data_IF_938520093449
#
_entry.id   IF_938520093449
#
_cell.length_a   1.000
_cell.length_b   1.000
_cell.length_c   1.000
_cell.angle_alpha   90.00
_cell.angle_beta   90.00
_cell.angle_gamma   90.00
#
_symmetry.space_group_name_H-M   'P 1'
#
loop_
_entity.id
_entity.type
_entity.pdbx_description
1 polymer ?
#
# COMPACT_ATOMS: atom_id res chain seq x y z
N UNK A 1 -50.45 56.25 12.86
CA UNK A 1 -51.53 56.09 11.63
C UNK A 1 -51.20 54.58 12.00
N UNK A 2 -51.97 54.11 12.87
CA UNK A 2 -53.28 53.89 12.87
C UNK A 2 -54.12 53.56 11.43
N UNK A 3 -54.49 52.49 10.87
CA UNK A 3 -56.28 51.64 12.10
C UNK A 3 -56.23 49.90 11.57
N UNK A 4 -56.72 49.70 12.49
CA UNK A 4 -57.36 47.95 12.22
C UNK A 4 -58.18 48.01 10.78
N UNK A 5 -58.44 46.64 10.63
CA UNK A 5 -59.41 46.24 9.91
C UNK A 5 -59.88 44.79 10.16
N UNK A 6 -60.91 44.24 10.93
CA UNK A 6 -60.86 42.82 11.13
C UNK A 6 -62.61 42.36 10.40
N UNK A 7 -61.88 41.22 10.05
CA UNK A 7 -63.36 40.23 9.94
C UNK A 7 -64.13 40.02 8.55
N UNK A 8 -64.88 39.31 8.08
CA UNK A 8 -65.48 37.76 8.78
C UNK A 8 -64.77 36.51 7.94
N UNK A 9 -65.59 35.66 9.30
CA UNK A 9 -65.37 34.26 8.88
C UNK A 9 -66.64 33.65 8.24
N UNK A 10 -66.54 32.58 6.85
CA UNK A 10 -67.45 31.36 6.69
C UNK A 10 -66.41 30.83 6.49
N UNK A 11 -66.98 29.36 6.73
CA UNK A 11 -68.37 28.66 6.74
C UNK A 11 -68.39 27.94 5.58
N UNK A 12 -68.23 26.69 5.69
CA UNK A 12 -68.36 25.82 4.54
C UNK A 12 -68.01 24.86 4.13
N UNK A 13 -68.42 23.26 4.02
CA UNK A 13 -67.95 22.72 2.70
C UNK A 13 -67.08 21.32 3.12
N UNK A 14 -66.81 20.52 3.78
CA UNK A 14 -65.83 19.17 3.68
C UNK A 14 -66.46 18.37 1.86
N UNK A 15 -65.27 18.97 1.60
CA UNK A 15 -65.40 17.38 0.16
C UNK A 15 -64.02 17.00 0.21
N UNK A 16 -64.42 15.36 0.26
CA UNK A 16 -63.11 14.40 0.31
C UNK A 16 -62.51 14.27 -1.21
N UNK A 17 -61.47 14.82 -1.49
CA UNK A 17 -60.48 14.31 -2.79
C UNK A 17 -59.28 13.69 -2.08
N UNK A 18 -60.11 11.93 -2.75
CA UNK A 18 -58.95 10.62 -2.08
C UNK A 18 -57.02 10.87 -2.95
N UNK A 19 -55.73 10.76 -1.99
CA UNK A 19 -55.20 11.18 -2.79
C UNK A 19 -54.66 10.09 -3.75
N UNK A 20 -54.48 10.63 -5.24
CA UNK A 20 -53.75 10.00 -6.35
C UNK A 20 -52.84 9.63 -6.01
N UNK A 21 -52.62 8.25 -5.89
CA UNK A 21 -51.42 7.24 -6.72
C UNK A 21 -51.66 7.39 -7.65
N UNK A 22 -49.83 7.25 -8.39
CA UNK A 22 -49.37 6.35 -8.92
C UNK A 22 -48.21 6.98 -9.44
N UNK A 23 -46.67 6.45 -9.02
CA UNK A 23 -45.76 5.98 -9.78
C UNK A 23 -44.42 5.83 -8.37
N UNK A 24 -44.40 4.84 -8.08
CA UNK A 24 -43.91 3.94 -7.71
C UNK A 24 -42.92 3.54 -8.93
N UNK A 25 -41.55 4.02 -8.60
CA UNK A 25 -40.51 3.32 -9.65
C UNK A 25 -40.12 2.10 -9.26
N UNK A 26 -41.39 1.12 -9.86
CA UNK A 26 -40.42 -0.32 -9.47
C UNK A 26 -39.22 -0.81 -10.31
N UNK A 27 -38.52 -0.04 -10.37
CA UNK A 27 -37.11 -0.42 -10.83
C UNK A 27 -36.84 -1.25 -9.63
N UNK A 28 -36.38 -2.44 -9.99
CA UNK A 28 -35.43 -3.23 -9.00
C UNK A 28 -34.48 -2.71 -8.81
N UNK A 29 -33.40 -3.17 -8.10
CA UNK A 29 -32.37 -2.51 -7.55
C UNK A 29 -31.44 -3.34 -8.66
N UNK A 30 -30.58 -2.12 -9.58
CA UNK A 30 -29.43 -2.66 -10.46
C UNK A 30 -29.14 -3.77 -9.64
N UNK A 31 -29.58 -5.40 -10.70
CA UNK A 31 -28.42 -6.51 -10.16
C UNK A 31 -27.07 -6.37 -10.23
N UNK A 32 -26.55 -6.35 -9.02
CA UNK A 32 -24.97 -5.96 -8.79
C UNK A 32 -24.16 -7.14 -9.67
N UNK A 33 -23.38 -6.71 -10.71
CA UNK A 33 -22.91 -7.38 -11.57
C UNK A 33 -22.24 -8.71 -10.84
N UNK A 34 -22.60 -9.69 -11.03
CA UNK A 34 -22.13 -11.12 -10.67
C UNK A 34 -20.45 -11.02 -10.77
N UNK A 35 -19.41 -10.83 -9.85
CA UNK A 35 -18.35 -10.82 -9.41
C UNK A 35 -17.50 -12.02 -10.24
N UNK A 36 -16.93 -11.27 -10.90
CA UNK A 36 -16.31 -12.33 -12.15
C UNK A 36 -15.19 -13.74 -11.38
N UNK A 37 -15.25 -14.42 -12.11
CA UNK A 37 -14.82 -15.90 -11.66
C UNK A 37 -13.22 -15.66 -11.07
N UNK A 38 -12.79 -14.80 -11.86
CA UNK A 38 -11.61 -14.46 -11.53
C UNK A 38 -11.53 -13.40 -10.33
N UNK A 39 -12.02 -12.55 -10.15
CA UNK A 39 -12.02 -11.90 -8.66
C UNK A 39 -11.84 -12.43 -7.26
N UNK A 40 -13.08 -13.52 -7.46
CA UNK A 40 -13.24 -14.39 -6.72
C UNK A 40 -11.77 -15.17 -5.99
N UNK A 41 -10.77 -15.74 -7.19
CA UNK A 41 -9.57 -16.04 -7.08
C UNK A 41 -8.27 -15.03 -6.54
N UNK A 42 -8.83 -14.00 -7.41
CA UNK A 42 -7.60 -12.91 -6.83
C UNK A 42 -7.36 -12.39 -5.50
N UNK A 43 -9.09 -12.77 -4.86
CA UNK A 43 -9.27 -12.08 -3.23
C UNK A 43 -8.74 -12.96 -2.29
N UNK A 44 -8.71 -14.44 -2.91
CA UNK A 44 -8.43 -15.46 -2.39
C UNK A 44 -7.38 -15.21 -2.14
N UNK A 45 -6.55 -15.40 -3.38
CA UNK A 45 -5.00 -15.53 -3.52
C UNK A 45 -3.83 -14.61 -2.73
N UNK A 46 -4.79 -13.19 -3.00
CA UNK A 46 -4.42 -11.60 -3.07
C UNK A 46 -3.12 -11.63 -1.40
N UNK A 47 -3.50 -12.53 -0.52
CA UNK A 47 -2.83 -12.17 0.99
C UNK A 47 -1.61 -13.07 0.83
N UNK A 48 -1.55 -14.13 0.09
CA UNK A 48 -0.65 -15.26 0.07
C UNK A 48 0.27 -14.91 -1.14
N UNK A 49 0.01 -14.08 -2.10
CA UNK A 49 1.07 -13.49 -2.99
C UNK A 49 1.17 -12.14 -2.07
N UNK A 50 0.98 -10.90 -1.62
CA UNK A 50 1.26 -10.42 -0.63
C UNK A 50 2.77 -11.15 0.06
N UNK A 51 2.27 -11.91 1.16
CA UNK A 51 3.62 -12.56 1.74
C UNK A 51 4.45 -12.94 0.69
N UNK A 52 4.18 -13.90 -1.05
CA UNK A 52 5.20 -14.15 -1.83
C UNK A 52 6.00 -12.76 -2.18
N UNK A 53 5.24 -12.00 -2.44
CA UNK A 53 5.93 -10.69 -2.84
C UNK A 53 6.74 -10.12 -1.61
N UNK A 54 6.81 -9.97 -0.59
CA UNK A 54 7.34 -9.82 0.36
C UNK A 54 9.20 -10.70 0.53
N UNK A 55 8.52 -11.84 0.53
CA UNK A 55 10.09 -12.72 0.24
C UNK A 55 10.74 -12.72 -0.62
N UNK A 56 10.20 -12.81 -2.04
CA UNK A 56 10.50 -12.61 -2.60
C UNK A 56 12.09 -10.75 -2.91
N UNK A 57 10.86 -10.14 -3.22
CA UNK A 57 11.83 -8.62 -2.82
C UNK A 57 12.58 -8.37 -1.53
N UNK A 58 12.69 -9.16 -0.53
CA UNK A 58 13.49 -9.50 1.07
C UNK A 58 15.36 -10.10 0.38
N UNK A 59 15.01 -11.42 -0.32
CA UNK A 59 16.11 -12.03 -1.20
C UNK A 59 16.99 -11.52 -2.08
N UNK A 60 16.01 -10.68 -2.88
CA UNK A 60 16.44 -9.69 -4.44
C UNK A 60 17.40 -8.59 -3.48
N UNK A 61 16.76 -8.10 -2.41
CA UNK A 61 17.44 -6.80 -2.34
C UNK A 61 18.69 -7.37 -1.16
N UNK A 62 18.61 -8.63 -0.53
CA UNK A 62 19.86 -9.26 0.43
C UNK A 62 21.04 -9.72 -0.74
N UNK A 63 20.68 -10.05 -1.89
CA UNK A 63 22.00 -10.11 -3.17
C UNK A 63 22.73 -9.15 -3.17
N UNK A 64 22.70 -7.94 -2.81
CA UNK A 64 23.23 -6.26 -3.27
C UNK A 64 24.23 -6.72 -1.86
N UNK A 65 23.78 -6.64 -0.69
CA UNK A 65 24.81 -6.40 0.23
C UNK A 65 25.73 -8.15 0.66
N UNK A 66 24.88 -9.04 -0.13
CA UNK A 66 25.73 -10.61 0.10
C UNK A 66 26.78 -10.74 -0.55
N UNK A 67 26.24 -9.63 -1.63
CA UNK A 67 27.56 -9.55 -2.52
C UNK A 67 28.83 -8.84 -2.79
N UNK A 68 28.46 -8.01 -1.43
CA UNK A 68 29.59 -6.73 -1.28
C UNK A 68 30.32 -7.33 0.39
N UNK A 69 29.72 -8.53 0.85
CA UNK A 69 30.11 -8.70 2.47
C UNK A 69 30.97 -10.01 2.16
N UNK A 70 30.06 -10.68 1.71
CA UNK A 70 30.44 -12.25 1.94
C UNK A 70 30.84 -12.95 -0.05
N UNK A 71 30.57 -12.37 -0.78
CA UNK A 71 31.03 -12.56 -2.17
C UNK A 71 30.22 -13.27 -2.63
N UNK A 72 28.90 -13.15 -2.37
CA UNK A 72 27.95 -14.16 -2.98
C UNK A 72 26.68 -13.40 -2.93
N UNK A 73 25.88 -14.05 -4.08
CA UNK A 73 25.92 -14.81 -5.37
C UNK A 73 27.10 -14.27 -6.48
N UNK A 74 27.33 -13.23 -6.30
CA UNK A 74 28.28 -12.66 -7.04
C UNK A 74 29.41 -11.84 -6.57
N UNK A 75 30.62 -11.59 -6.53
CA UNK A 75 31.34 -11.04 -6.19
C UNK A 75 31.28 -9.43 -6.20
N UNK A 76 30.91 -8.16 -5.89
CA UNK A 76 31.05 -6.97 -5.71
C UNK A 76 32.03 -6.25 -4.82
N UNK A 77 32.63 -5.07 -5.45
CA UNK A 77 33.61 -4.35 -4.41
C UNK A 77 33.24 -4.28 -3.47
N UNK A 78 34.46 -4.51 -2.03
CA UNK A 78 33.62 -4.33 -0.64
C UNK A 78 33.95 -2.89 -0.14
N UNK A 79 33.03 -2.09 0.04
CA UNK A 79 32.72 -1.25 0.45
C UNK A 79 34.67 -0.34 1.26
N UNK A 80 34.75 0.64 1.76
CA UNK A 80 35.27 0.64 2.98
C UNK A 80 34.53 0.39 3.99
N UNK A 81 35.62 0.51 5.05
CA UNK A 81 34.59 -0.10 6.63
C UNK A 81 34.25 1.19 7.02
N UNK A 82 33.01 1.33 7.77
CA UNK A 82 32.46 3.13 8.01
C UNK A 82 32.02 3.70 7.30
N UNK A 83 32.06 3.25 5.67
CA UNK A 83 32.01 4.13 4.72
C UNK A 83 30.55 4.30 4.62
N UNK A 84 29.99 5.47 3.88
CA UNK A 84 28.13 5.03 3.85
C UNK A 84 27.67 4.07 3.19
N UNK A 85 28.43 3.35 2.47
CA UNK A 85 27.85 2.05 1.25
C UNK A 85 28.17 0.72 2.50
N UNK A 86 29.13 0.90 3.48
CA UNK A 86 28.81 -0.02 4.24
C UNK A 86 28.45 0.33 5.43
N UNK A 87 27.38 0.73 5.91
CA UNK A 87 26.64 1.19 6.85
C UNK A 87 25.28 0.79 6.04
N UNK A 88 24.86 1.38 4.89
CA UNK A 88 23.95 0.84 3.96
C UNK A 88 23.51 -0.61 3.95
N UNK A 89 24.61 -1.41 3.27
CA UNK A 89 25.10 -2.77 3.37
C UNK A 89 24.82 -3.51 4.68
N UNK A 90 25.36 -3.22 5.81
CA UNK A 90 24.78 -3.47 7.16
C UNK A 90 23.27 -3.66 7.45
N UNK A 91 22.68 -2.05 7.40
CA UNK A 91 21.42 -2.01 7.35
C UNK A 91 20.51 -3.14 6.50
N UNK A 92 20.56 -2.77 4.81
CA UNK A 92 20.30 -3.97 4.23
C UNK A 92 19.90 -5.86 4.29
N UNK A 93 21.37 -5.94 5.17
CA UNK A 93 21.38 -7.42 6.01
C UNK A 93 20.28 -7.20 6.75
N UNK A 94 20.50 -6.78 8.27
CA UNK A 94 19.69 -6.44 9.30
C UNK A 94 18.35 -6.55 8.75
N UNK A 95 18.00 -5.39 8.03
CA UNK A 95 16.36 -5.25 7.62
C UNK A 95 15.76 -6.06 6.52
N UNK A 96 16.71 -6.47 5.59
CA UNK A 96 16.49 -7.66 5.02
C UNK A 96 15.85 -8.82 5.12
N UNK A 97 16.73 -9.08 6.47
CA UNK A 97 16.83 -10.72 7.10
C UNK A 97 15.00 -10.33 8.08
N UNK A 98 15.01 -9.60 8.28
CA UNK A 98 13.75 -9.27 9.88
C UNK A 98 12.68 -8.79 7.99
N UNK A 99 12.49 -8.41 7.30
CA UNK A 99 11.69 -8.31 6.32
C UNK A 99 11.61 -9.57 5.62
N UNK A 100 12.40 -10.51 5.47
CA UNK A 100 12.51 -11.68 4.99
C UNK A 100 11.43 -12.53 5.83
N UNK A 101 11.98 -12.44 6.94
CA UNK A 101 11.09 -13.27 8.36
C UNK A 101 9.81 -12.82 8.37
N UNK A 102 9.66 -11.42 7.70
CA UNK A 102 7.82 -10.79 8.08
C UNK A 102 8.04 -10.35 9.47
N UNK A 103 9.23 -10.14 10.28
CA UNK A 103 9.00 -9.38 11.75
C UNK A 103 9.11 -7.79 11.93
N UNK A 104 8.46 -7.21 12.77
CA UNK A 104 7.95 -5.55 12.34
C UNK A 104 7.99 -5.38 11.04
N UNK A 105 7.16 -6.27 9.99
CA UNK A 105 7.21 -5.23 8.91
C UNK A 105 7.10 -4.21 8.50
N UNK A 106 6.16 -3.54 9.26
CA UNK A 106 5.75 -1.88 8.76
C UNK A 106 6.73 -1.23 9.14
N UNK A 107 7.58 -1.45 10.63
CA UNK A 107 9.09 -0.81 10.83
C UNK A 107 10.26 -0.76 9.86
N UNK A 108 9.89 -2.66 10.04
CA UNK A 108 11.53 -2.74 8.75
C UNK A 108 11.11 -2.34 7.43
N UNK A 109 9.91 -2.08 6.62
CA UNK A 109 9.83 -1.64 5.39
C UNK A 109 10.09 -0.09 5.16
N UNK A 110 9.77 0.63 6.19
CA UNK A 110 9.92 1.92 6.51
C UNK A 110 11.16 2.07 6.35
N UNK A 111 11.98 1.44 6.86
CA UNK A 111 13.53 1.94 7.42
C UNK A 111 14.23 1.64 6.20
N UNK A 112 14.08 0.14 5.41
CA UNK A 112 14.58 0.24 4.08
C UNK A 112 14.10 0.95 2.96
N UNK A 113 12.59 1.47 2.84
CA UNK A 113 11.83 2.57 1.75
C UNK A 113 13.11 3.90 2.50
N UNK A 114 13.36 4.44 3.47
CA UNK A 114 13.82 5.43 3.66
C UNK A 114 15.90 5.19 3.07
N UNK A 115 15.95 4.03 3.38
CA UNK A 115 17.44 3.65 3.13
C UNK A 115 17.90 4.04 1.24
N UNK A 116 17.07 2.92 0.75
CA UNK A 116 16.81 3.26 -0.76
C UNK A 116 16.42 4.67 -1.64
N UNK A 117 15.43 5.48 -0.30
CA UNK A 117 15.43 6.87 -1.11
C UNK A 117 16.97 7.44 -1.13
N UNK A 118 17.66 7.29 -0.09
CA UNK A 118 19.01 8.06 0.23
C UNK A 118 20.01 7.33 -0.70
N UNK A 119 19.87 5.99 -1.13
CA UNK A 119 20.42 5.61 -1.91
C UNK A 119 20.00 6.04 -3.51
N UNK A 120 19.16 6.56 -3.86
CA UNK A 120 18.63 7.26 -4.96
C UNK A 120 19.12 8.62 -4.94
N UNK A 121 18.86 9.71 -4.22
CA UNK A 121 19.44 11.02 -4.27
C UNK A 121 20.83 11.24 -3.87
N UNK A 122 21.34 10.18 -3.30
CA UNK A 122 23.44 10.69 -2.63
C UNK A 122 23.42 9.40 -4.25
N UNK A 123 23.28 8.58 -4.53
CA UNK A 123 24.29 7.54 -5.16
C UNK A 123 23.65 7.84 -6.83
N UNK A 124 22.73 8.00 -6.91
CA UNK A 124 22.09 7.50 -8.57
C UNK A 124 21.84 9.15 -9.44
N UNK A 125 20.77 9.91 -8.37
CA UNK A 125 20.42 11.03 -8.87
C UNK A 125 21.53 11.96 -9.36
N UNK A 126 22.83 12.02 -8.85
CA UNK A 126 23.54 13.50 -9.13
C UNK A 126 24.48 12.57 -11.16
N UNK A 127 23.83 11.47 -11.31
CA UNK A 127 24.16 10.63 -12.43
C UNK A 127 23.51 11.42 -13.55
N UNK A 128 22.38 12.24 -13.35
CA UNK A 128 21.60 12.00 -14.32
C UNK A 128 19.83 12.31 -13.27
N UNK A 129 19.07 12.77 -14.18
CA UNK A 129 17.87 12.62 -13.37
C UNK A 129 17.08 11.44 -13.41
N UNK A 130 16.92 10.70 -14.92
CA UNK A 130 16.49 9.96 -15.28
C UNK A 130 16.87 8.51 -14.65
N UNK A 131 15.52 7.42 -14.08
CA UNK A 131 16.56 6.60 -13.41
C UNK A 131 17.15 5.30 -14.62
N UNK A 132 16.51 4.81 -15.94
CA UNK A 132 17.49 4.27 -16.67
C UNK A 132 18.56 4.85 -17.03
N UNK A 133 18.95 6.22 -17.08
CA UNK A 133 20.41 6.49 -17.61
C UNK A 133 21.36 6.71 -16.16
N UNK A 134 20.68 6.76 -15.00
CA UNK A 134 21.96 6.59 -13.91
C UNK A 134 21.58 5.30 -13.38
N UNK A 135 21.20 4.14 -13.31
CA UNK A 135 20.96 3.04 -13.11
C UNK A 135 20.28 2.72 -11.88
N UNK A 136 19.29 3.68 -11.50
CA UNK A 136 18.90 4.08 -10.14
C UNK A 136 17.36 3.35 -10.33
N UNK A 137 16.79 2.48 -11.23
CA UNK A 137 15.61 1.85 -11.25
C UNK A 137 15.48 0.95 -10.32
N UNK A 138 16.42 0.17 -9.57
CA UNK A 138 16.16 -0.85 -8.86
C UNK A 138 16.04 -0.21 -7.50
N UNK A 139 16.85 1.36 -7.34
CA UNK A 139 16.33 1.91 -6.25
C UNK A 139 15.10 2.09 -5.76
N UNK A 140 14.73 3.18 -6.65
CA UNK A 140 13.44 3.39 -7.08
C UNK A 140 12.16 2.61 -6.59
N UNK A 141 12.08 1.11 -7.60
CA UNK A 141 11.47 0.52 -7.72
C UNK A 141 10.79 -0.57 -5.76
N UNK A 142 12.41 -0.89 -5.59
CA UNK A 142 12.59 -1.43 -3.81
C UNK A 142 11.96 -0.11 -2.92
N UNK A 143 12.31 1.31 -3.10
CA UNK A 143 11.70 1.90 -2.29
C UNK A 143 10.20 2.23 -2.05
N UNK A 144 9.89 1.78 -2.71
CA UNK A 144 8.33 2.07 -3.55
C UNK A 144 7.56 0.74 -2.83
N UNK A 145 8.51 -0.69 -3.36
CA UNK A 145 7.65 -1.62 -2.61
C UNK A 145 7.61 -1.79 -1.43
N UNK A 146 8.59 -1.37 -0.65
CA UNK A 146 8.99 -1.14 0.56
C UNK A 146 8.19 -0.23 1.63
N UNK A 147 7.43 0.53 0.79
CA UNK A 147 6.90 2.06 0.98
C UNK A 147 5.22 1.28 1.29
N UNK A 148 5.24 0.48 0.19
CA UNK A 148 4.20 -0.40 0.31
C UNK A 148 3.76 -1.33 1.19
N UNK A 149 4.69 -1.96 1.54
CA UNK A 149 4.66 -3.00 2.90
C UNK A 149 5.02 -2.01 3.97
N UNK A 150 5.09 -1.30 4.24
CA UNK A 150 4.76 -0.61 5.76
C UNK A 150 3.59 0.06 5.36
N UNK A 151 2.60 0.21 4.60
CA UNK A 151 1.25 0.44 4.79
C UNK A 151 0.54 -0.90 4.71
N UNK A 152 0.68 -1.96 4.06
CA UNK A 152 0.17 -2.90 3.47
C UNK A 152 0.25 -4.35 4.46
N UNK A 153 1.87 -4.06 5.25
CA UNK A 153 2.19 -5.31 6.26
C UNK A 153 2.69 -6.40 5.63
N UNK A 154 3.04 -7.32 6.72
CA UNK A 154 3.64 -8.86 6.02
C UNK A 154 2.83 -9.76 5.51
N UNK A 155 1.84 -9.92 5.17
CA UNK A 155 0.91 -10.97 4.78
C UNK A 155 0.63 -12.17 6.31
N UNK A 156 0.24 -13.41 5.63
CA UNK A 156 -0.48 -14.46 6.52
C UNK A 156 0.74 -14.90 6.58
N UNK A 157 2.16 -15.15 5.85
CA UNK A 157 3.42 -16.23 6.03
C UNK A 157 4.43 -15.16 6.74
N UNK A 158 3.74 -14.20 7.63
CA UNK A 158 4.88 -13.02 8.26
C UNK A 158 4.71 -13.56 9.56
N UNK A 159 6.13 -13.73 10.19
CA UNK A 159 5.71 -14.05 12.13
C UNK A 159 4.87 -12.84 12.60
N UNK A 160 4.98 -11.50 12.30
CA UNK A 160 3.69 -10.72 13.01
C UNK A 160 2.60 -11.48 12.91
N UNK A 161 1.83 -12.14 11.70
CA UNK A 161 0.88 -12.87 11.29
C UNK A 161 0.73 -14.10 12.39
N UNK A 162 1.59 -14.58 12.74
CA UNK A 162 1.66 -15.77 13.30
C UNK A 162 1.26 -15.44 15.06
N UNK A 163 2.12 -14.88 15.58
CA UNK A 163 1.76 -14.00 16.43
C UNK A 163 0.60 -13.55 17.21
N UNK A 164 0.11 -12.99 15.80
CA UNK A 164 -1.14 -12.25 16.19
C UNK A 164 -2.50 -13.10 16.59
N UNK A 165 -1.91 -14.17 16.21
CA UNK A 165 -3.16 -15.76 16.27
C UNK A 165 -3.01 -16.00 17.50
N UNK A 166 -1.52 -16.13 18.25
CA UNK A 166 -1.57 -16.59 19.56
C UNK A 166 -2.08 -15.67 20.70
#
# INVERSE_FOLDING_TARGET
>A
MAVDGVAPRAGGASLGITPAGTAEASGSPPKEPTPVQIDRLADRFAPLVLSLVRIMTALLLLQHPLSKFFGWPVAMQRPGLFSLYWIAGAIEIVFGALLLAGFYTRLTAFILSGELAFAYFIGHAPRGFFPLGNNGEAAVLFCFIFLYFACAGGGPLSVDAVWRKR
#
